data_IF_054884166251
#
_entry.id   IF_054884166251
#
_cell.length_a   1.000
_cell.length_b   1.000
_cell.length_c   1.000
_cell.angle_alpha   90.00
_cell.angle_beta   90.00
_cell.angle_gamma   90.00
#
_symmetry.space_group_name_H-M   'P 1'
#
loop_
_entity.id
_entity.type
_entity.pdbx_description
1 polymer ?
#
# COMPACT_ATOMS: atom_id res chain seq x y z
N UNK A 1 22.63 -86.42 23.06
CA UNK A 1 21.02 -85.98 22.53
C UNK A 1 21.41 -84.48 22.66
N UNK A 2 21.58 -83.25 21.41
CA UNK A 2 22.15 -82.00 22.18
C UNK A 2 21.08 -81.15 21.38
N UNK A 3 20.33 -80.63 21.94
CA UNK A 3 19.08 -79.63 21.67
C UNK A 3 19.84 -78.22 21.24
N UNK A 4 19.60 -78.22 20.02
CA UNK A 4 19.93 -76.81 19.68
C UNK A 4 17.81 -75.93 19.52
N UNK A 5 18.56 -74.29 20.58
CA UNK A 5 17.65 -73.57 21.09
C UNK A 5 17.85 -72.64 19.70
N UNK A 6 17.01 -72.13 18.68
CA UNK A 6 17.07 -71.38 17.72
C UNK A 6 16.44 -69.76 18.72
N UNK A 7 16.93 -68.56 18.90
CA UNK A 7 16.79 -67.44 19.12
C UNK A 7 16.48 -66.97 18.10
N UNK A 8 14.97 -66.28 17.87
CA UNK A 8 14.41 -65.19 16.99
C UNK A 8 14.31 -64.15 17.17
N UNK A 9 15.00 -63.41 17.09
CA UNK A 9 15.04 -61.98 16.92
C UNK A 9 14.11 -61.38 15.82
N UNK A 10 13.42 -61.29 16.72
CA UNK A 10 12.29 -59.72 16.13
C UNK A 10 13.28 -58.42 16.14
N UNK A 11 13.12 -57.90 14.93
CA UNK A 11 13.63 -56.70 14.27
C UNK A 11 12.20 -55.84 14.56
N UNK A 12 11.72 -54.92 15.31
CA UNK A 12 10.80 -54.10 15.28
C UNK A 12 10.98 -52.77 14.63
N UNK A 13 10.70 -53.05 13.05
CA UNK A 13 11.33 -51.86 12.30
C UNK A 13 9.91 -50.75 13.03
N UNK A 14 10.40 -49.54 13.65
CA UNK A 14 9.84 -48.13 13.72
C UNK A 14 9.74 -47.27 12.64
N UNK A 15 8.54 -47.48 12.10
CA UNK A 15 8.27 -46.44 10.36
C UNK A 15 7.86 -44.80 11.43
N UNK A 16 8.44 -44.01 11.61
CA UNK A 16 8.42 -42.52 11.67
C UNK A 16 7.98 -41.70 11.04
N UNK A 17 6.55 -42.20 10.78
CA UNK A 17 6.21 -41.27 10.11
C UNK A 17 6.28 -39.56 10.03
N UNK A 18 7.37 -39.50 9.41
CA UNK A 18 7.68 -37.78 8.73
C UNK A 18 6.47 -37.25 8.12
N UNK A 19 5.47 -36.68 9.03
CA UNK A 19 4.26 -35.72 8.56
C UNK A 19 5.01 -34.39 7.74
N UNK A 20 5.25 -34.28 6.86
CA UNK A 20 5.59 -33.17 6.64
C UNK A 20 4.97 -31.74 6.55
N UNK A 21 5.38 -31.05 7.23
CA UNK A 21 4.60 -30.17 7.93
C UNK A 21 4.16 -29.22 7.02
N UNK A 22 2.91 -29.09 6.02
CA UNK A 22 2.32 -28.19 4.88
C UNK A 22 3.13 -27.13 4.92
N UNK A 23 3.86 -26.44 4.07
CA UNK A 23 4.15 -25.16 4.01
C UNK A 23 2.59 -24.12 4.24
N UNK A 24 2.49 -23.18 5.24
CA UNK A 24 1.71 -21.83 5.03
C UNK A 24 1.38 -21.85 3.81
N UNK A 25 0.09 -21.77 2.86
CA UNK A 25 0.10 -21.05 1.71
C UNK A 25 -0.26 -19.50 2.33
N UNK A 26 0.53 -18.73 1.20
CA UNK A 26 -0.14 -17.19 1.11
C UNK A 26 -1.48 -16.56 0.85
N UNK A 27 -2.27 -16.30 2.08
CA UNK A 27 -3.68 -15.93 1.69
C UNK A 27 -3.71 -14.55 0.88
N UNK A 28 -4.85 -14.15 0.03
CA UNK A 28 -4.78 -12.99 -0.72
C UNK A 28 -4.56 -11.92 -0.39
N UNK A 29 -3.85 -11.09 -1.26
CA UNK A 29 -4.07 -9.72 -0.36
C UNK A 29 -4.61 -8.70 -1.77
N UNK A 30 -5.71 -8.15 -1.61
CA UNK A 30 -6.10 -7.60 -2.58
C UNK A 30 -7.01 -6.38 -3.11
N UNK A 31 -5.97 -5.38 -2.45
CA UNK A 31 -5.80 -3.83 -2.74
C UNK A 31 -4.38 -3.27 -1.49
N UNK A 32 -4.68 -2.14 -1.47
CA UNK A 32 -4.54 -0.79 -0.79
C UNK A 32 -5.55 -0.71 0.47
N UNK A 33 -4.99 -0.51 1.88
CA UNK A 33 -5.66 -0.57 2.81
C UNK A 33 -5.73 1.20 3.46
N UNK A 34 -4.83 1.23 3.38
CA UNK A 34 -4.40 2.66 3.87
C UNK A 34 -3.32 3.14 3.70
N UNK A 35 -3.09 4.47 3.93
CA UNK A 35 -1.89 5.41 4.13
C UNK A 35 -1.90 6.24 5.20
N UNK A 36 -0.47 6.43 6.20
CA UNK A 36 -0.37 6.69 7.69
C UNK A 36 0.99 8.08 7.29
N UNK A 37 0.56 9.29 7.69
CA UNK A 37 1.32 10.20 7.75
C UNK A 37 1.12 10.60 9.30
N UNK A 38 2.14 11.40 9.40
CA UNK A 38 2.58 12.27 10.39
C UNK A 38 1.90 13.92 9.84
N UNK A 39 1.52 14.28 10.85
CA UNK A 39 1.47 15.76 10.33
C UNK A 39 2.25 17.06 11.40
N UNK A 40 2.35 18.04 10.73
CA UNK A 40 3.17 18.97 12.20
C UNK A 40 1.95 19.92 12.22
N UNK A 41 1.01 20.46 11.25
CA UNK A 41 0.26 21.44 11.33
C UNK A 41 -1.74 20.78 11.42
N UNK A 42 -1.67 20.06 12.11
CA UNK A 42 -3.12 19.19 12.54
C UNK A 42 -4.23 20.43 11.89
N UNK A 43 -4.23 21.84 11.77
CA UNK A 43 -5.13 22.23 11.24
C UNK A 43 -5.52 22.65 9.77
N UNK A 44 -4.35 22.70 9.65
CA UNK A 44 -3.85 22.90 7.55
C UNK A 44 -4.36 21.79 7.31
N UNK A 45 -4.14 20.16 7.81
CA UNK A 45 -4.11 19.26 7.61
C UNK A 45 -6.17 18.85 7.33
N UNK A 46 -6.49 19.42 8.25
CA UNK A 46 -7.98 18.88 8.57
C UNK A 46 -8.86 19.93 7.40
N UNK A 47 -8.10 21.31 6.76
CA UNK A 47 -8.37 22.15 5.70
C UNK A 47 -8.55 21.14 4.47
N UNK A 48 -6.92 20.49 4.37
CA UNK A 48 -6.51 19.74 3.61
C UNK A 48 -7.68 18.48 3.40
N UNK A 49 -7.07 17.84 4.28
CA UNK A 49 -8.01 16.27 4.03
C UNK A 49 -9.49 16.34 4.13
N UNK A 50 -10.14 17.21 5.11
CA UNK A 50 -11.34 17.61 5.31
C UNK A 50 -12.16 18.56 4.21
N UNK A 51 -11.38 19.36 3.66
CA UNK A 51 -12.10 20.87 3.18
C UNK A 51 -11.90 20.67 1.61
N UNK A 52 -10.78 20.23 1.52
CA UNK A 52 -9.88 20.31 -0.21
C UNK A 52 -10.65 18.64 -0.40
N UNK A 53 -10.11 17.77 -0.24
CA UNK A 53 -10.14 16.39 -0.61
C UNK A 53 -11.95 16.03 -0.33
N UNK A 54 -12.40 16.73 0.81
CA UNK A 54 -13.78 16.64 0.81
C UNK A 54 -13.93 15.12 1.51
N UNK A 55 -13.35 14.51 2.39
CA UNK A 55 -13.22 13.38 3.34
C UNK A 55 -13.42 13.91 4.76
N UNK A 56 -14.72 13.15 5.11
CA UNK A 56 -14.92 13.48 6.54
C UNK A 56 -14.35 12.48 7.57
N UNK A 57 -14.02 13.56 8.44
CA UNK A 57 -12.63 13.54 9.53
C UNK A 57 -13.70 11.99 10.74
N UNK A 58 -12.84 11.63 10.83
CA UNK A 58 -13.30 10.38 12.32
C UNK A 58 -11.77 10.19 13.15
N UNK A 59 -12.40 9.83 14.21
CA UNK A 59 -10.99 9.65 14.90
C UNK A 59 -11.51 8.14 16.03
N UNK A 60 -9.81 7.65 15.78
CA UNK A 60 -9.72 6.43 15.87
C UNK A 60 -7.86 6.20 16.93
N UNK A 61 -7.93 5.50 18.12
CA UNK A 61 -6.61 4.86 18.44
C UNK A 61 -6.03 6.36 18.66
N UNK A 62 -6.20 7.83 18.97
CA UNK A 62 -5.35 8.56 18.57
C UNK A 62 -4.87 9.69 17.43
N UNK A 63 -5.47 9.02 16.53
CA UNK A 63 -5.45 8.99 15.26
C UNK A 63 -6.54 9.83 14.15
N UNK A 64 -5.92 10.97 13.32
CA UNK A 64 -7.29 11.25 12.68
C UNK A 64 -7.27 10.16 11.43
N UNK A 65 -8.79 9.54 10.53
CA UNK A 65 -9.37 8.69 10.12
C UNK A 65 -9.72 9.47 8.60
N UNK A 66 -9.60 9.60 7.54
CA UNK A 66 -10.47 9.92 6.19
C UNK A 66 -11.03 8.99 5.63
N UNK A 67 -12.04 8.08 5.66
CA UNK A 67 -12.15 7.64 4.77
C UNK A 67 -12.48 8.14 3.47
N UNK A 68 -12.02 6.80 2.50
CA UNK A 68 -12.09 7.63 0.96
C UNK A 68 -13.27 6.21 0.78
N UNK A 69 -13.42 5.21 1.09
CA UNK A 69 -14.73 4.48 0.64
C UNK A 69 -15.07 3.43 2.23
N UNK A 70 -15.94 2.27 1.97
CA UNK A 70 -15.78 1.46 3.02
C UNK A 70 -14.92 0.40 3.80
N UNK A 71 -13.40 0.66 2.87
CA UNK A 71 -12.52 -0.16 2.78
C UNK A 71 -10.98 0.28 3.02
N UNK A 72 -11.32 1.30 2.28
CA UNK A 72 -9.95 2.20 2.49
C UNK A 72 -10.22 3.99 3.05
N UNK A 73 -8.96 3.98 3.36
CA UNK A 73 -9.02 5.64 3.86
C UNK A 73 -7.40 5.69 4.08
N UNK A 74 -7.39 7.29 5.00
CA UNK A 74 -6.04 8.00 5.31
C UNK A 74 -5.78 8.09 5.90
N UNK A 75 -4.36 8.20 7.20
CA UNK A 75 -4.34 8.09 8.77
C UNK A 75 -3.64 9.18 8.57
N UNK A 76 -4.39 9.90 10.03
CA UNK A 76 -3.08 10.85 10.51
C UNK A 76 -2.54 10.77 11.85
N UNK A 77 -1.21 10.41 11.74
CA UNK A 77 -0.65 11.00 13.13
C UNK A 77 -0.57 12.33 13.65
N UNK A 78 -1.52 13.27 14.63
CA UNK A 78 -1.08 14.35 14.90
C UNK A 78 0.18 14.54 15.92
N UNK A 79 1.20 13.93 16.08
CA UNK A 79 1.76 13.80 16.95
C UNK A 79 3.34 14.04 16.31
N UNK A 80 4.51 14.70 17.02
CA UNK A 80 5.69 15.21 16.23
C UNK A 80 6.13 13.69 15.87
N UNK A 81 6.36 14.03 14.88
CA UNK A 81 7.09 12.55 13.73
C UNK A 81 8.47 12.41 14.52
N UNK A 82 9.08 10.76 15.10
CA UNK A 82 10.71 10.57 15.72
C UNK A 82 11.03 11.54 15.15
N UNK A 83 13.10 11.53 15.85
CA UNK A 83 13.74 12.33 14.88
C UNK A 83 14.18 12.08 14.38
N UNK A 84 14.28 10.94 13.84
CA UNK A 84 14.39 10.57 12.78
C UNK A 84 13.75 9.91 11.35
N UNK A 85 12.87 10.85 11.53
CA UNK A 85 11.77 10.93 10.44
C UNK A 85 12.15 11.49 9.20
N UNK A 86 12.94 10.73 8.23
CA UNK A 86 13.55 11.66 7.19
C UNK A 86 12.17 12.07 6.16
N UNK A 87 11.20 11.34 6.28
CA UNK A 87 10.29 11.69 5.63
C UNK A 87 8.68 11.61 6.45
N UNK A 88 7.15 12.22 5.82
CA UNK A 88 6.34 11.75 6.92
C UNK A 88 5.41 10.78 6.86
N UNK A 89 6.17 9.70 5.84
CA UNK A 89 5.10 8.43 5.96
C UNK A 89 5.15 7.48 6.75
N UNK A 90 4.43 7.26 7.75
CA UNK A 90 4.27 6.14 8.69
C UNK A 90 3.94 4.77 8.77
N UNK A 91 3.78 4.46 7.71
CA UNK A 91 2.53 2.82 7.11
C UNK A 91 2.56 3.06 6.22
N UNK A 92 2.52 2.12 5.03
CA UNK A 92 1.53 1.49 4.46
C UNK A 92 0.75 0.25 4.25
N UNK A 93 -0.57 0.42 3.97
CA UNK A 93 -1.04 -0.69 4.23
C UNK A 93 -2.24 -1.37 3.50
N UNK A 94 -1.90 -2.98 3.20
CA UNK A 94 -3.13 -3.92 2.55
C UNK A 94 -3.89 -4.75 3.04
N UNK A 95 -5.43 -4.89 2.34
CA UNK A 95 -6.04 -5.69 3.01
C UNK A 95 -5.61 -7.52 2.34
N UNK A 96 -6.13 -8.13 3.37
CA UNK A 96 -5.90 -9.72 3.25
C UNK A 96 -7.17 -10.50 3.38
N UNK A 97 -7.33 -11.28 3.24
CA UNK A 97 -8.63 -12.20 3.36
C UNK A 97 -8.24 -12.82 4.63
N UNK A 98 -7.45 -13.11 5.07
CA UNK A 98 -6.66 -13.74 6.29
C UNK A 98 -5.27 -13.36 6.69
N UNK A 99 -5.29 -12.42 8.02
CA UNK A 99 -4.60 -11.84 8.47
C UNK A 99 -3.78 -12.52 9.73
N UNK A 100 -4.28 -13.62 10.12
CA UNK A 100 -3.60 -14.74 11.13
C UNK A 100 -3.09 -15.80 9.86
N UNK A 101 -3.45 -15.98 9.03
CA UNK A 101 -2.67 -17.10 8.11
C UNK A 101 -1.63 -16.33 7.36
N UNK A 102 -1.65 -15.19 7.38
CA UNK A 102 -0.30 -14.47 6.47
C UNK A 102 0.27 -13.98 7.52
N UNK A 103 -0.02 -13.91 8.77
CA UNK A 103 1.36 -13.48 9.60
C UNK A 103 1.99 -15.01 10.25
N UNK A 104 1.31 -16.00 9.81
CA UNK A 104 2.15 -17.39 10.16
C UNK A 104 2.68 -18.06 8.92
N UNK A 105 2.23 -17.36 7.55
CA UNK A 105 2.94 -17.04 6.68
C UNK A 105 4.52 -16.94 5.81
N UNK A 106 3.87 -15.80 6.76
CA UNK A 106 5.36 -14.37 6.83
C UNK A 106 6.48 -15.07 7.86
N UNK A 107 6.33 -15.72 8.92
CA UNK A 107 6.66 -16.32 9.94
C UNK A 107 7.64 -17.02 9.51
N UNK A 108 6.95 -18.07 8.70
CA UNK A 108 7.46 -19.67 8.24
C UNK A 108 8.81 -18.95 6.80
N UNK A 109 9.10 -17.99 6.59
CA UNK A 109 9.51 -17.19 5.79
C UNK A 109 10.32 -16.26 6.25
N UNK A 110 10.58 -16.39 7.72
CA UNK A 110 11.61 -15.95 8.75
C UNK A 110 10.93 -14.54 8.85
N UNK A 111 10.17 -13.76 8.64
CA UNK A 111 9.83 -12.36 8.58
C UNK A 111 9.00 -12.47 9.90
N UNK A 112 9.51 -11.56 10.67
CA UNK A 112 9.21 -11.60 12.00
C UNK A 112 7.90 -10.24 12.46
N UNK A 113 6.72 -10.68 12.59
CA UNK A 113 5.96 -9.21 13.22
C UNK A 113 6.51 -8.35 13.66
N UNK A 114 6.43 -7.28 13.30
CA UNK A 114 7.24 -5.76 14.47
C UNK A 114 5.70 -5.59 15.13
N UNK A 115 4.71 -5.16 14.78
CA UNK A 115 2.99 -5.56 15.77
C UNK A 115 2.42 -6.84 15.18
N UNK A 116 2.32 -7.65 16.41
CA UNK A 116 1.85 -8.63 16.27
C UNK A 116 0.30 -8.47 15.92
N UNK A 117 -0.20 -9.53 15.61
CA UNK A 117 -2.10 -9.52 15.21
C UNK A 117 -2.92 -9.05 16.25
N UNK A 118 -3.28 -7.93 16.21
CA UNK A 118 -4.48 -7.66 17.36
C UNK A 118 -5.58 -6.48 16.59
N UNK A 119 -6.64 -7.13 16.49
CA UNK A 119 -7.89 -6.25 16.13
C UNK A 119 -7.64 -6.55 14.56
N UNK A 120 -7.57 -7.75 13.89
CA UNK A 120 -7.28 -8.12 12.50
C UNK A 120 -6.39 -7.02 11.96
N UNK A 121 -5.04 -6.60 12.75
CA UNK A 121 -4.15 -6.05 11.87
C UNK A 121 -3.47 -6.62 12.44
N UNK A 122 -1.78 -6.54 11.69
CA UNK A 122 -0.37 -6.58 12.10
C UNK A 122 0.29 -6.29 11.10
N UNK A 123 1.92 -5.85 11.80
CA UNK A 123 2.37 -5.19 10.62
C UNK A 123 4.07 -5.63 10.97
N UNK A 124 4.36 -5.78 9.64
CA UNK A 124 5.94 -6.18 9.08
C UNK A 124 6.60 -4.93 8.97
N UNK A 125 8.40 -5.06 8.62
CA UNK A 125 9.10 -3.89 8.26
C UNK A 125 9.36 -4.74 7.03
N UNK A 126 9.42 -4.05 5.64
CA UNK A 126 9.93 -4.33 4.42
C UNK A 126 11.70 -4.34 4.51
N UNK A 127 12.26 -4.48 3.45
CA UNK A 127 13.92 -4.45 3.43
C UNK A 127 14.23 -2.79 3.76
N UNK A 128 13.44 -2.01 3.34
CA UNK A 128 14.04 -0.63 3.87
C UNK A 128 13.71 -0.23 4.86
N UNK A 129 13.01 -1.02 5.98
CA UNK A 129 12.36 -0.41 7.15
C UNK A 129 11.58 0.50 7.25
N UNK A 130 10.65 0.36 5.60
CA UNK A 130 8.86 1.05 6.11
C UNK A 130 8.23 0.61 7.00
N UNK A 131 7.03 0.47 7.68
CA UNK A 131 6.15 -0.39 7.97
C UNK A 131 5.06 -0.56 7.20
N UNK A 132 4.85 -1.77 6.84
CA UNK A 132 4.08 -2.75 6.26
C UNK A 132 2.52 -3.16 6.84
N UNK A 133 1.44 -2.43 7.23
CA UNK A 133 0.57 -3.12 7.95
C UNK A 133 -0.36 -4.13 7.15
N UNK A 134 -0.88 -4.91 7.43
CA UNK A 134 -2.14 -5.90 7.11
C UNK A 134 -3.10 -5.87 7.71
N UNK A 135 -4.15 -5.83 7.13
CA UNK A 135 -5.56 -5.75 7.40
C UNK A 135 -6.48 -6.65 6.92
N UNK A 136 -7.02 -7.30 7.89
CA UNK A 136 -7.88 -8.60 7.39
C UNK A 136 -9.74 -7.96 6.94
N UNK A 137 -9.60 -8.25 5.91
CA UNK A 137 -11.07 -8.06 5.22
C UNK A 137 -11.98 -8.05 6.34
N UNK A 138 -12.47 -6.80 6.10
CA UNK A 138 -14.17 -6.94 7.24
C UNK A 138 -13.89 -6.46 8.36
N UNK A 139 -12.48 -6.11 9.54
CA UNK A 139 -12.06 -5.70 10.56
C UNK A 139 -12.15 -3.95 10.26
N UNK A 140 -12.47 -3.60 9.17
CA UNK A 140 -12.05 -2.03 9.08
C UNK A 140 -12.78 -1.00 9.95
N UNK A 141 -13.57 -1.40 10.64
CA UNK A 141 -14.31 -0.86 11.69
C UNK A 141 -14.10 0.23 12.51
N UNK A 142 -13.22 1.48 12.57
CA UNK A 142 -14.28 2.73 12.67
C UNK A 142 -14.22 3.32 11.42
N UNK A 143 -14.15 2.46 10.31
CA UNK A 143 -14.14 2.83 8.50
C UNK A 143 -15.24 2.63 7.78
N UNK A 144 -15.74 1.29 8.03
CA UNK A 144 -16.41 0.61 6.80
C UNK A 144 -17.54 0.88 7.45
N UNK A 145 -18.77 1.87 8.25
CA UNK A 145 -19.94 2.23 8.46
C UNK A 145 -20.22 3.25 7.81
N UNK A 146 -19.34 4.03 7.48
CA UNK A 146 -19.34 5.43 6.70
C UNK A 146 -19.53 5.47 5.20
N UNK A 147 -20.55 5.81 5.13
CA UNK A 147 -20.74 6.32 3.16
C UNK A 147 -19.19 7.43 2.86
N UNK A 148 -19.01 7.28 1.67
CA UNK A 148 -18.47 7.84 1.29
C UNK A 148 -18.87 9.69 1.27
N UNK A 149 -18.24 10.62 1.73
CA UNK A 149 -18.90 11.68 1.75
C UNK A 149 -19.15 12.00 0.23
N UNK A 150 -20.07 13.35 0.61
CA UNK A 150 -20.69 13.77 -0.73
C UNK A 150 -19.79 14.68 -1.67
N UNK A 151 -18.76 14.98 -0.52
CA UNK A 151 -17.88 16.28 -1.33
C UNK A 151 -16.55 15.51 -1.39
N UNK A 152 -16.03 13.93 -1.70
CA UNK A 152 -15.28 13.88 -1.49
C UNK A 152 -14.39 13.79 -3.33
N UNK A 153 -13.66 13.99 -3.33
CA UNK A 153 -12.89 14.31 -4.42
C UNK A 153 -12.19 12.80 -5.53
N UNK A 154 -12.77 11.91 -4.56
CA UNK A 154 -12.41 10.04 -5.15
C UNK A 154 -12.89 9.09 -3.82
N UNK A 155 -13.23 8.33 -4.69
CA UNK A 155 -13.78 7.21 -3.78
C UNK A 155 -12.74 5.60 -3.45
N UNK A 156 -11.61 6.39 -4.32
CA UNK A 156 -10.37 4.67 -4.26
C UNK A 156 -9.30 5.39 -4.01
N UNK A 157 -8.22 4.86 -3.42
CA UNK A 157 -6.95 4.28 -2.87
C UNK A 157 -6.57 3.54 -4.15
N UNK A 158 -6.23 4.21 -4.96
CA UNK A 158 -5.25 2.97 -6.37
C UNK A 158 -3.80 2.75 -5.92
N UNK A 159 -2.99 3.17 -5.74
CA UNK A 159 -1.63 3.30 -5.19
C UNK A 159 -1.27 3.88 -3.72
N UNK A 160 -0.23 3.49 -2.88
CA UNK A 160 0.88 3.90 -2.09
C UNK A 160 2.31 3.96 -2.68
N UNK A 161 3.19 4.91 -2.76
CA UNK A 161 4.38 4.86 -3.07
C UNK A 161 5.52 5.47 -2.05
N UNK A 162 6.83 4.70 -2.06
CA UNK A 162 8.12 4.92 -1.07
C UNK A 162 8.75 5.09 -2.34
N UNK A 163 10.08 5.76 -1.26
CA UNK A 163 11.38 5.75 -1.80
C UNK A 163 11.89 4.21 -2.08
N UNK A 164 12.53 3.67 -2.76
CA UNK A 164 13.72 2.64 -2.97
C UNK A 164 14.76 3.01 -3.03
N UNK A 165 15.60 2.52 -2.45
CA UNK A 165 17.50 2.08 -2.77
C UNK A 165 17.83 1.32 -2.92
N UNK A 166 17.56 0.24 -2.83
CA UNK A 166 17.74 -1.44 -3.06
C UNK A 166 16.39 -2.18 -3.64
N UNK A 167 16.27 -1.72 -4.83
CA UNK A 167 15.10 -2.46 -5.20
C UNK A 167 15.43 -3.86 -5.80
N UNK A 168 16.86 -4.70 -5.83
CA UNK A 168 16.71 -5.89 -5.28
C UNK A 168 16.08 -6.52 -4.21
N UNK A 169 16.63 -6.13 -2.84
CA UNK A 169 15.88 -6.13 -1.74
C UNK A 169 14.25 -6.42 -1.77
N UNK A 170 14.09 -5.27 -2.50
CA UNK A 170 12.86 -4.82 -2.20
C UNK A 170 12.18 -5.86 -3.22
N UNK A 171 12.33 -6.25 -4.02
CA UNK A 171 11.72 -7.12 -5.54
C UNK A 171 11.32 -8.83 -4.63
N UNK A 172 12.83 -9.16 -3.73
CA UNK A 172 12.80 -10.41 -3.01
C UNK A 172 11.68 -10.48 -1.74
N UNK A 173 11.33 -9.22 -1.33
CA UNK A 173 10.48 -9.28 -0.30
C UNK A 173 8.72 -8.96 -0.98
N UNK A 174 8.86 -8.12 -1.88
CA UNK A 174 7.54 -7.90 -2.00
C UNK A 174 7.01 -9.08 -3.59
N UNK A 175 8.03 -9.11 -4.65
CA UNK A 175 7.59 -10.26 -5.42
C UNK A 175 7.64 -11.63 -4.95
N UNK A 176 8.77 -11.57 -4.56
CA UNK A 176 9.11 -13.25 -4.19
C UNK A 176 8.70 -14.00 -2.82
N UNK A 177 8.58 -12.84 -1.94
CA UNK A 177 7.79 -13.32 -1.14
C UNK A 177 6.03 -13.73 -1.07
N UNK A 178 5.56 -12.29 -0.46
CA UNK A 178 4.27 -11.82 -0.80
C UNK A 178 3.27 -11.63 -2.02
N UNK A 179 4.32 -11.98 -3.57
CA UNK A 179 3.54 -11.90 -4.72
C UNK A 179 3.73 -11.01 -5.27
N UNK A 180 3.84 -9.98 -5.12
CA UNK A 180 3.15 -8.74 -6.22
C UNK A 180 3.79 -8.90 -7.35
N UNK A 181 3.19 -8.44 -8.05
CA UNK A 181 3.11 -8.49 -10.25
C UNK A 181 3.58 -7.44 -10.53
N UNK A 182 4.46 -7.65 -11.50
CA UNK A 182 4.71 -6.46 -12.11
C UNK A 182 3.55 -5.98 -12.58
N UNK A 183 3.83 -4.08 -12.95
CA UNK A 183 2.33 -3.81 -13.75
C UNK A 183 2.96 -2.63 -14.79
N UNK A 184 3.87 -1.80 -14.24
CA UNK A 184 4.52 -0.46 -15.14
C UNK A 184 5.93 -0.57 -14.48
N UNK A 185 6.86 0.12 -15.48
CA UNK A 185 7.80 1.01 -15.10
C UNK A 185 8.04 1.71 -15.68
N UNK A 186 8.90 2.79 -15.64
CA UNK A 186 9.32 4.21 -16.62
C UNK A 186 10.18 5.32 -15.76
N UNK A 187 10.44 5.74 -16.50
CA UNK A 187 11.37 7.22 -15.80
C UNK A 187 11.20 8.66 -17.27
N UNK A 188 12.04 9.36 -16.53
CA UNK A 188 12.24 10.92 -17.58
C UNK A 188 13.00 10.27 -18.59
N UNK A 189 13.16 9.19 -18.91
CA UNK A 189 14.15 8.89 -20.09
C UNK A 189 13.63 7.60 -20.07
N UNK A 190 14.00 6.71 -21.57
CA UNK A 190 13.51 5.81 -22.02
C UNK A 190 14.13 4.58 -21.21
N UNK A 191 15.11 4.68 -21.28
CA UNK A 191 16.17 3.91 -20.63
C UNK A 191 16.41 3.72 -19.21
N UNK A 192 15.79 4.28 -18.29
CA UNK A 192 16.10 5.13 -17.03
C UNK A 192 14.69 4.95 -16.03
N UNK A 193 14.54 3.43 -15.39
CA UNK A 193 13.72 3.49 -14.14
C UNK A 193 13.56 4.75 -13.18
N UNK A 194 12.38 5.52 -12.86
CA UNK A 194 12.68 6.06 -11.55
C UNK A 194 11.60 5.58 -10.54
N UNK A 195 10.51 4.76 -11.65
CA UNK A 195 9.17 4.50 -11.26
C UNK A 195 8.79 3.10 -11.58
N UNK A 196 8.76 2.22 -10.89
CA UNK A 196 8.66 1.11 -11.12
C UNK A 196 6.95 0.57 -9.93
N UNK A 197 6.45 0.28 -10.67
CA UNK A 197 4.71 -0.07 -10.21
C UNK A 197 4.87 -1.43 -10.26
N UNK A 198 4.46 -2.31 -9.22
CA UNK A 198 3.98 -3.58 -8.78
C UNK A 198 2.49 -4.02 -8.19
N UNK A 199 1.44 -4.73 -8.66
CA UNK A 199 0.14 -4.89 -8.47
C UNK A 199 0.26 -5.60 -7.24
N UNK A 200 -0.65 -5.33 -6.18
CA UNK A 200 -1.46 -6.56 -5.04
C UNK A 200 -1.44 -7.62 -6.13
N UNK A 201 -1.45 -9.08 -5.67
CA UNK A 201 -1.34 -10.18 -5.94
C UNK A 201 -3.08 -10.56 -6.60
N UNK A 202 -3.49 -10.20 -5.93
CA UNK A 202 -4.97 -10.95 -5.77
C UNK A 202 -5.87 -9.62 -6.18
N UNK A 203 -5.48 -8.21 -6.72
CA UNK A 203 -6.08 -6.86 -7.23
C UNK A 203 -5.66 -6.39 -8.32
N UNK A 204 -6.07 -5.23 -8.10
CA UNK A 204 -5.77 -4.29 -9.02
C UNK A 204 -4.54 -3.12 -9.17
N UNK A 205 -4.98 -2.44 -7.56
CA UNK A 205 -3.93 -1.41 -6.19
C UNK A 205 -2.98 -1.97 -6.61
N UNK A 206 -1.76 -0.86 -6.86
CA UNK A 206 -0.14 -1.10 -6.40
C UNK A 206 0.13 -0.15 -6.10
N UNK A 207 1.55 -1.25 -5.27
CA UNK A 207 2.81 -0.26 -4.83
C UNK A 207 3.43 0.01 -5.93
N UNK A 208 3.88 1.66 -5.37
CA UNK A 208 5.32 2.62 -6.33
C UNK A 208 6.17 2.41 -5.93
N UNK A 209 7.39 2.28 -6.28
CA UNK A 209 8.92 2.34 -6.19
C UNK A 209 9.15 3.60 -6.56
N UNK A 210 9.87 4.28 -5.77
CA UNK A 210 10.60 5.48 -6.31
C UNK A 210 11.81 5.84 -5.60
N UNK A 211 12.55 5.48 -7.05
CA UNK A 211 14.31 5.41 -7.60
C UNK A 211 14.85 6.27 -7.95
N UNK A 212 16.07 6.34 -7.59
CA UNK A 212 17.22 7.32 -7.69
C UNK A 212 17.39 8.47 -6.99
N UNK A 213 17.03 8.47 -5.81
CA UNK A 213 16.44 9.65 -5.05
C UNK A 213 17.95 10.37 -4.21
N UNK A 214 18.96 9.85 -4.30
CA UNK A 214 19.69 9.81 -3.91
C UNK A 214 19.98 9.64 -2.03
N UNK A 215 21.04 9.57 -1.80
CA UNK A 215 21.32 9.27 -0.17
C UNK A 215 21.06 10.15 1.13
N UNK A 216 20.57 11.31 1.02
CA UNK A 216 20.10 12.17 1.80
C UNK A 216 18.70 13.16 1.04
N UNK A 217 17.32 12.62 0.71
CA UNK A 217 16.80 13.47 0.65
C UNK A 217 16.34 14.78 1.20
N UNK A 218 15.69 15.67 0.86
CA UNK A 218 15.28 16.74 1.67
C UNK A 218 13.42 16.31 2.13
N UNK A 219 13.25 16.57 3.22
CA UNK A 219 11.48 16.19 3.75
C UNK A 219 10.63 16.79 2.94
N UNK A 220 10.76 17.66 1.83
CA UNK A 220 10.23 18.17 0.53
C UNK A 220 10.10 17.15 -0.70
N UNK A 221 11.10 16.84 -0.63
CA UNK A 221 11.48 15.76 -1.66
C UNK A 221 10.97 14.14 -1.13
N UNK A 222 11.15 14.16 -0.10
CA UNK A 222 10.51 12.68 0.43
C UNK A 222 9.48 12.44 0.57
N UNK A 223 8.70 13.55 0.82
CA UNK A 223 7.19 14.05 0.68
C UNK A 223 6.76 13.94 -0.54
N UNK A 224 7.32 14.20 -1.53
CA UNK A 224 6.54 14.19 -2.81
C UNK A 224 7.12 12.93 -3.61
N UNK A 225 8.12 11.75 -2.98
CA UNK A 225 8.22 10.41 -3.51
C UNK A 225 7.56 9.66 -2.53
N UNK A 226 7.41 9.73 -0.89
CA UNK A 226 6.62 8.85 -0.61
C UNK A 226 5.08 9.38 -0.46
N UNK A 227 3.84 8.66 -1.05
CA UNK A 227 2.87 9.59 -1.33
C UNK A 227 1.40 8.21 -1.53
N UNK A 228 0.33 8.98 -1.93
CA UNK A 228 -0.69 7.84 -2.28
C UNK A 228 -1.45 8.63 -2.96
N UNK A 229 -2.06 7.68 -4.41
CA UNK A 229 -2.77 8.19 -5.36
C UNK A 229 -3.82 7.45 -5.04
N UNK A 230 -5.37 8.73 -5.51
CA UNK A 230 -6.60 8.90 -5.76
C UNK A 230 -6.66 8.41 -7.33
N UNK A 231 -7.64 7.72 -7.00
CA UNK A 231 -8.11 6.84 -8.39
C UNK A 231 -9.89 7.82 -8.68
N UNK A 232 -9.63 8.47 -10.27
CA UNK A 232 -10.82 9.85 -10.33
C UNK A 232 -11.28 8.65 -11.79
N UNK A 233 -13.14 8.94 -12.16
CA UNK A 233 -13.12 8.62 -13.50
C UNK A 233 -12.74 9.72 -14.49
N UNK A 234 -12.66 10.96 -14.19
CA UNK A 234 -12.47 12.36 -15.35
C UNK A 234 -11.98 13.06 -14.72
N UNK A 235 -10.71 13.61 -15.25
CA UNK A 235 -9.94 14.96 -14.42
C UNK A 235 -10.60 15.83 -14.45
N UNK A 236 -11.23 16.68 -15.58
CA UNK A 236 -12.23 17.57 -15.64
C UNK A 236 -13.18 17.60 -14.27
N UNK A 237 -13.77 16.46 -14.15
CA UNK A 237 -14.72 16.56 -13.22
C UNK A 237 -14.33 17.25 -11.40
N UNK A 238 -13.08 15.99 -11.41
CA UNK A 238 -12.12 16.16 -10.61
C UNK A 238 -11.81 17.51 -10.09
N UNK A 239 -11.39 18.09 -10.99
CA UNK A 239 -10.99 19.84 -11.10
C UNK A 239 -12.08 20.84 -10.54
N UNK A 240 -13.57 20.61 -11.05
CA UNK A 240 -14.50 21.03 -10.45
C UNK A 240 -14.94 20.64 -9.71
N UNK A 241 -15.03 19.13 -8.90
CA UNK A 241 -15.26 18.92 -7.31
C UNK A 241 -13.83 19.50 -6.65
N UNK A 242 -13.12 19.45 -6.85
CA UNK A 242 -11.71 20.43 -5.91
C UNK A 242 -12.32 22.15 -6.37
N UNK A 243 -12.64 22.38 -7.03
CA UNK A 243 -12.96 24.19 -7.15
C UNK A 243 -14.17 24.44 -6.27
N UNK A 244 -15.43 23.24 -6.10
CA UNK A 244 -16.62 23.06 -5.18
C UNK A 244 -16.33 23.55 -3.56
N UNK A 245 -14.85 22.38 -3.52
CA UNK A 245 -14.35 22.47 -2.22
C UNK A 245 -13.31 23.28 -1.95
N UNK A 246 -13.30 24.67 -2.33
CA UNK A 246 -12.53 25.50 -2.26
C UNK A 246 -10.89 25.24 -2.32
N UNK A 247 -10.51 24.41 -3.35
CA UNK A 247 -9.17 24.16 -3.35
C UNK A 247 -8.70 25.28 -4.00
N UNK A 248 -7.68 26.01 -3.65
CA UNK A 248 -6.51 27.30 -4.60
C UNK A 248 -5.26 26.89 -4.95
N UNK A 249 -5.36 27.75 -5.42
CA UNK A 249 -4.01 28.01 -6.44
C UNK A 249 -3.44 26.78 -7.38
N UNK A 250 -2.34 27.13 -8.61
CA UNK A 250 -2.11 26.46 -9.33
C UNK A 250 -2.44 24.48 -9.77
N UNK A 251 -1.86 24.54 -8.89
CA UNK A 251 -2.42 22.81 -8.76
C UNK A 251 -3.12 22.41 -8.56
N UNK A 252 -4.81 22.99 -8.42
CA UNK A 252 -6.15 22.57 -8.40
C UNK A 252 -6.07 22.13 -9.92
N UNK A 253 -5.68 23.17 -10.73
CA UNK A 253 -6.09 22.93 -11.96
C UNK A 253 -4.97 22.37 -12.56
N UNK A 254 -3.68 22.05 -12.57
CA UNK A 254 -2.76 21.97 -13.46
C UNK A 254 -2.43 19.82 -13.64
N UNK A 255 -3.10 20.02 -14.45
CA UNK A 255 -3.29 18.18 -14.78
C UNK A 255 -2.36 18.36 -15.62
N UNK A 256 -1.44 16.75 -16.19
CA UNK A 256 -1.04 16.50 -17.16
C UNK A 256 -1.15 14.82 -17.24
N UNK A 257 -0.45 14.54 -18.38
CA UNK A 257 -0.18 13.08 -18.99
C UNK A 257 0.91 12.55 -17.85
N UNK A 258 0.75 11.72 -17.53
CA UNK A 258 1.93 10.88 -16.66
C UNK A 258 2.42 10.20 -17.83
N UNK A 259 4.14 9.43 -17.46
CA UNK A 259 4.73 8.72 -18.55
C UNK A 259 4.06 7.58 -18.88
N UNK A 260 2.97 7.21 -17.74
CA UNK A 260 2.52 5.72 -18.14
C UNK A 260 1.14 5.78 -18.62
N UNK A 261 0.65 7.03 -19.90
CA UNK A 261 -0.31 7.39 -19.99
C UNK A 261 -1.08 7.68 -19.55
N UNK A 262 -1.60 8.15 -17.92
CA UNK A 262 -2.90 8.48 -17.66
C UNK A 262 -2.44 9.94 -16.91
N UNK A 263 -3.85 10.33 -17.16
CA UNK A 263 -4.01 12.05 -16.75
C UNK A 263 -4.06 11.84 -15.46
N UNK A 264 -2.85 12.75 -14.84
CA UNK A 264 -2.62 13.03 -13.61
C UNK A 264 -2.59 14.60 -12.75
N UNK A 265 -3.12 14.69 -11.69
CA UNK A 265 -3.08 16.23 -10.72
C UNK A 265 -2.46 16.03 -9.86
N UNK A 266 -1.15 16.49 -9.26
CA UNK A 266 -0.69 16.72 -8.06
C UNK A 266 -1.36 17.75 -7.13
N UNK A 267 -1.52 17.09 -5.73
CA UNK A 267 -1.72 18.57 -4.61
C UNK A 267 -0.80 18.05 -3.95
N UNK A 268 -0.37 18.81 -2.61
CA UNK A 268 0.44 18.57 -1.61
C UNK A 268 0.03 19.10 -0.59
N UNK A 269 0.23 18.06 0.58
CA UNK A 269 -0.81 18.52 2.03
C UNK A 269 0.12 19.53 2.40
N UNK A 270 0.17 20.09 3.75
CA UNK A 270 1.20 21.05 4.43
C UNK A 270 2.27 20.40 4.79
N UNK A 271 2.48 19.68 4.72
CA UNK A 271 3.93 18.75 4.98
C UNK A 271 4.30 18.35 4.27
N UNK A 272 4.13 18.67 2.79
CA UNK A 272 4.42 18.06 1.28
C UNK A 272 4.16 17.30 1.02
N UNK A 273 3.60 16.17 1.40
CA UNK A 273 2.91 14.75 1.21
C UNK A 273 2.16 14.67 -0.43
N UNK A 274 2.83 14.51 -1.30
CA UNK A 274 2.18 14.29 -2.55
C UNK A 274 1.41 13.87 -2.35
N UNK A 275 -0.49 14.12 -2.83
CA UNK A 275 -1.82 13.30 -3.30
C UNK A 275 -2.04 13.75 -4.77
N UNK A 276 -1.77 12.33 -5.34
CA UNK A 276 -1.60 12.37 -6.85
C UNK A 276 -3.30 11.89 -6.80
N UNK A 277 -3.73 12.83 -7.84
CA UNK A 277 -5.18 12.50 -8.50
C UNK A 277 -4.65 11.21 -9.91
N UNK A 278 -5.28 10.51 -9.90
CA UNK A 278 -4.91 9.54 -11.05
C UNK A 278 -6.03 9.33 -12.06
N UNK A 279 -6.38 8.98 -13.75
CA UNK A 279 -7.77 8.35 -14.00
C UNK A 279 -7.03 6.81 -14.01
N UNK A 280 -7.91 5.99 -13.57
CA UNK A 280 -7.91 4.43 -14.32
C UNK A 280 -7.07 4.23 -15.11
N UNK A 281 -7.77 4.63 -16.08
CA UNK A 281 -6.67 4.14 -17.48
C UNK A 281 -5.76 5.05 -18.21
N UNK A 282 -5.06 4.61 -19.02
CA UNK A 282 -4.21 5.40 -19.79
C UNK A 282 -4.98 5.99 -21.04
N UNK A 283 -5.13 7.19 -21.57
CA UNK A 283 -5.36 7.65 -22.26
C UNK A 283 -4.74 7.66 -23.58
N UNK A 284 -3.41 7.44 -23.68
CA UNK A 284 -2.85 7.40 -24.49
C UNK A 284 -1.23 6.17 -24.33
N UNK A 285 -0.78 5.70 -24.96
CA UNK A 285 0.47 4.64 -25.07
C UNK A 285 1.42 5.25 -23.96
N UNK A 286 1.71 4.50 -22.78
CA UNK A 286 2.48 4.60 -21.81
C UNK A 286 3.95 4.44 -22.49
N UNK A 287 4.99 5.55 -21.52
CA UNK A 287 6.39 5.27 -21.76
C UNK A 287 7.13 3.79 -21.36
N UNK A 288 8.04 3.66 -21.68
CA UNK A 288 9.33 2.80 -21.46
C UNK A 288 8.74 1.24 -20.96
N UNK A 289 7.40 1.09 -21.03
CA UNK A 289 7.01 -0.90 -20.64
C UNK A 289 5.25 -0.55 -20.99
N UNK A 290 5.12 -1.55 -21.30
CA UNK A 290 3.83 -1.63 -21.60
C UNK A 290 3.10 -2.19 -20.37
N UNK A 291 1.65 -2.03 -19.54
CA UNK A 291 1.05 -2.30 -18.84
C UNK A 291 0.61 -3.77 -18.64
N UNK A 292 1.47 -4.30 -18.00
CA UNK A 292 0.95 -6.30 -17.52
C UNK A 292 0.48 -6.97 -16.83
N UNK A 293 -1.29 -5.91 -16.31
CA UNK A 293 -1.99 -6.08 -15.52
C UNK A 293 -3.03 -5.41 -15.80
N UNK A 294 -4.30 -5.65 -15.34
CA UNK A 294 -5.77 -5.32 -15.25
C UNK A 294 -5.60 -3.84 -14.50
N UNK A 295 -5.96 -2.37 -15.32
CA UNK A 295 -6.47 -1.16 -14.54
C UNK A 295 -7.50 -1.56 -13.38
N UNK A 296 -6.59 -0.55 -12.33
CA UNK A 296 -8.30 -0.57 -11.59
C UNK A 296 -9.77 0.31 -12.37
N UNK A 297 -10.53 0.03 -11.62
CA UNK A 297 -11.61 0.72 -11.87
C UNK A 297 -12.63 1.42 -10.37
N UNK A 298 -13.81 2.19 -10.46
CA UNK A 298 -14.57 2.84 -9.73
C UNK A 298 -14.83 2.06 -9.24
N UNK A 299 -15.21 0.87 -9.24
CA UNK A 299 -16.28 -0.58 -8.54
C UNK A 299 -15.33 -1.53 -8.39
N UNK A 300 -13.93 -1.52 -8.18
CA UNK A 300 -13.30 -2.92 -7.78
C UNK A 300 -12.97 -2.66 -6.54
N UNK A 301 -13.46 -1.80 -5.62
CA UNK A 301 -12.89 -1.67 -3.92
C UNK A 301 -13.46 -2.55 -3.01
N UNK A 302 -14.48 -2.99 -3.55
CA UNK A 302 -15.65 -4.03 -2.89
C UNK A 302 -15.31 -5.73 -3.30
N UNK A 303 -14.50 -5.50 -3.93
CA UNK A 303 -14.31 -7.40 -4.22
C UNK A 303 -13.30 -8.18 -4.00
#
# INVERSE_FOLDING_TARGET
MRRILLLASLLSLSASSLIAQQQPTRPPITGVAFARFYTTNPDAAERFYGTTLGFERKQADGMWLYPVNQSQWIELITKTPPPRADNRLAAVAFTTTDAQQLEHYLESKGIKPEQPLKKGQFGVRDPEGNLVIFVQKGSEKPVATAPASPNATSTRIIHVGFMVTDQAKEDAFWKGILGFRPYWHGGPKPDVDNWVSIQVPDGTDWLEYMLNNGPNPTLQHAGVMDHFSLGVVSMPETVVALARNHCEGANCTKSQIGRDGKVQLNLYDPDMTRVEFMEFAPTQEPCCSPFTGKHPTAGDENK
#
